data_IF_184275461462
#
_entry.id   IF_184275461462
#
_cell.length_a   1.000
_cell.length_b   1.000
_cell.length_c   1.000
_cell.angle_alpha   90.00
_cell.angle_beta   90.00
_cell.angle_gamma   90.00
#
_symmetry.space_group_name_H-M   'P 1'
#
loop_
_entity.id
_entity.type
_entity.pdbx_description
1 polymer ?
#
# COMPACT_ATOMS: atom_id res chain seq x y z
N UNK A 1 -6.95 -10.68 1.41
CA UNK A 1 -6.89 -11.35 0.55
C UNK A 1 -7.58 -13.01 1.60
N UNK A 2 -8.15 -13.75 0.31
CA UNK A 2 -8.53 -15.21 0.64
C UNK A 2 -7.75 -15.76 1.31
N UNK A 3 -7.95 -16.85 2.19
CA UNK A 3 -6.76 -17.69 2.80
C UNK A 3 -6.26 -18.59 2.23
N UNK A 4 -5.13 -18.72 2.36
CA UNK A 4 -3.68 -19.74 1.32
C UNK A 4 -3.71 -19.13 -0.34
N UNK A 5 -3.56 -17.59 -0.41
CA UNK A 5 -3.56 -16.89 -1.30
C UNK A 5 -2.08 -16.52 -1.43
N UNK A 6 -1.48 -17.14 -0.45
CA UNK A 6 0.08 -16.41 -0.29
C UNK A 6 0.65 -15.39 0.54
N UNK A 7 -0.32 -14.76 1.37
CA UNK A 7 -0.03 -13.44 1.78
C UNK A 7 1.08 -13.34 2.91
N UNK A 8 1.15 -14.26 3.56
CA UNK A 8 2.37 -14.43 4.38
C UNK A 8 3.84 -15.00 3.55
N UNK A 9 3.54 -15.46 2.49
CA UNK A 9 4.93 -15.79 1.94
C UNK A 9 5.22 -14.48 1.48
N UNK A 10 4.33 -14.08 0.77
CA UNK A 10 4.39 -12.38 0.34
C UNK A 10 4.91 -11.77 0.87
N UNK A 11 4.53 -11.72 2.31
CA UNK A 11 5.26 -10.69 3.35
C UNK A 11 6.44 -10.81 3.85
N UNK A 12 6.56 -12.17 3.81
CA UNK A 12 8.23 -12.71 4.40
C UNK A 12 9.23 -12.40 2.83
N UNK A 13 8.99 -12.51 1.87
CA UNK A 13 9.33 -12.10 0.62
C UNK A 13 9.92 -10.60 0.89
N UNK A 14 9.02 -9.31 0.87
CA UNK A 14 9.08 -8.43 1.19
C UNK A 14 9.79 -7.55 2.00
N UNK A 15 9.75 -8.50 3.34
CA UNK A 15 10.08 -8.03 4.97
C UNK A 15 11.69 -8.46 5.32
N UNK A 16 11.89 -9.78 4.30
CA UNK A 16 12.75 -10.72 4.90
C UNK A 16 12.80 -11.35 5.80
N UNK A 17 11.09 -11.53 6.42
CA UNK A 17 11.10 -11.88 7.69
C UNK A 17 10.75 -13.18 7.42
N UNK A 18 10.82 -14.28 8.41
CA UNK A 18 10.93 -15.88 8.48
C UNK A 18 9.06 -16.00 9.53
N UNK A 19 7.84 -15.11 8.74
CA UNK A 19 6.98 -15.53 9.35
C UNK A 19 6.44 -16.85 9.07
N UNK A 20 5.63 -17.64 10.24
CA UNK A 20 5.47 -19.11 9.46
C UNK A 20 4.17 -19.12 8.38
N UNK A 21 4.83 -19.09 7.47
CA UNK A 21 3.41 -19.56 6.18
C UNK A 21 3.68 -21.21 6.26
N UNK A 22 2.38 -21.43 6.49
CA UNK A 22 2.08 -22.94 6.10
C UNK A 22 0.64 -22.73 5.17
N UNK A 23 0.68 -23.66 4.16
CA UNK A 23 -0.76 -24.23 3.56
C UNK A 23 -1.55 -24.76 4.82
N UNK A 24 -2.06 -23.70 5.79
CA UNK A 24 -2.93 -24.09 6.79
C UNK A 24 -4.09 -22.99 6.59
N UNK A 25 -5.15 -23.25 6.97
CA UNK A 25 -6.32 -22.02 7.69
C UNK A 25 -6.06 -21.47 8.33
N UNK A 26 -6.01 -20.03 8.41
CA UNK A 26 -5.64 -18.98 9.26
C UNK A 26 -4.31 -19.54 9.59
N UNK A 27 -2.99 -19.35 9.22
CA UNK A 27 -1.74 -19.40 9.10
C UNK A 27 -1.13 -17.87 9.65
N UNK A 28 -1.49 -16.74 9.73
CA UNK A 28 -1.92 -15.72 10.73
C UNK A 28 -3.01 -15.92 11.33
N UNK A 29 -2.83 -15.42 12.67
CA UNK A 29 -4.12 -14.59 13.38
C UNK A 29 -4.09 -13.59 14.30
N UNK A 30 -2.42 -13.27 14.40
CA UNK A 30 -2.49 -12.02 14.77
C UNK A 30 -1.31 -10.98 13.89
N UNK A 31 -2.10 -9.80 13.45
CA UNK A 31 -1.45 -9.20 12.70
C UNK A 31 0.49 -8.93 12.88
N UNK A 32 0.56 -9.14 11.82
CA UNK A 32 2.65 -8.94 11.52
C UNK A 32 2.45 -7.37 11.21
N UNK A 33 3.50 -6.66 11.65
CA UNK A 33 4.15 -5.39 11.57
C UNK A 33 5.44 -5.71 10.69
N UNK A 34 6.02 -5.17 9.94
CA UNK A 34 7.47 -4.57 9.44
C UNK A 34 7.51 -3.78 8.68
N UNK A 35 8.87 -3.27 9.27
CA UNK A 35 8.86 -1.93 8.16
C UNK A 35 9.28 -2.49 6.98
N UNK A 36 8.87 -1.76 5.52
CA UNK A 36 10.01 -1.99 4.15
C UNK A 36 10.39 -0.86 3.57
N UNK A 37 11.77 -0.86 3.34
CA UNK A 37 12.33 0.11 2.53
C UNK A 37 11.53 0.04 0.84
N UNK A 38 10.74 1.43 0.25
CA UNK A 38 10.62 1.14 -0.89
C UNK A 38 11.80 1.57 -2.40
N UNK A 39 11.87 1.16 -3.34
CA UNK A 39 12.40 1.82 -4.29
C UNK A 39 12.88 3.26 -4.14
N UNK A 40 12.29 4.25 -3.54
CA UNK A 40 12.40 5.89 -3.51
C UNK A 40 13.03 5.68 -1.73
N UNK A 41 13.30 4.95 -1.45
CA UNK A 41 13.73 4.84 -0.18
C UNK A 41 12.96 5.18 0.86
N UNK A 42 11.60 5.42 0.87
CA UNK A 42 10.42 5.62 1.25
C UNK A 42 10.36 4.16 2.28
N UNK A 43 10.20 4.82 3.78
CA UNK A 43 9.82 3.99 5.03
C UNK A 43 8.78 3.70 4.78
N UNK A 44 7.73 2.34 5.17
CA UNK A 44 6.59 1.53 5.15
C UNK A 44 6.16 0.98 6.39
N UNK A 45 5.16 1.07 7.09
CA UNK A 45 4.67 -0.42 7.89
C UNK A 45 3.92 -1.06 7.01
N UNK A 46 4.43 -2.77 6.31
CA UNK A 46 3.75 -3.60 5.99
C UNK A 46 3.52 -5.12 7.26
N UNK A 47 1.96 -4.68 6.87
CA UNK A 47 1.05 -5.69 7.60
C UNK A 47 0.65 -7.00 7.47
N UNK A 48 0.67 -7.99 7.83
CA UNK A 48 -0.17 -9.56 7.27
C UNK A 48 -1.42 -9.33 7.80
N UNK A 49 -2.18 -9.36 7.49
CA UNK A 49 -3.54 -10.16 8.39
C UNK A 49 -3.66 -11.27 7.81
N UNK A 50 -5.03 -11.77 9.14
CA UNK A 50 -5.62 -12.75 8.93
C UNK A 50 -6.39 -12.94 7.15
N UNK A 51 -6.11 -14.38 6.62
CA UNK A 51 -6.85 -14.58 5.72
C UNK A 51 -9.04 -14.93 5.78
N UNK A 52 -9.18 -14.39 4.70
CA UNK A 52 -10.61 -14.65 4.46
C UNK A 52 -10.82 -16.37 4.28
N UNK A 53 -12.44 -16.62 4.80
CA UNK A 53 -12.76 -18.10 3.93
C UNK A 53 -14.03 -17.44 3.48
N UNK A 54 -14.52 -18.42 3.00
CA UNK A 54 -16.15 -18.82 2.60
C UNK A 54 -16.51 -19.49 4.00
N UNK A 55 -17.72 -18.58 4.20
CA UNK A 55 -18.94 -18.96 5.43
C UNK A 55 -17.67 -18.51 6.49
N UNK A 56 -17.47 -17.24 6.94
CA UNK A 56 -17.08 -17.09 8.17
C UNK A 56 -18.04 -17.21 9.19
N UNK A 57 -18.25 -18.32 10.27
CA UNK A 57 -19.20 -18.28 11.35
C UNK A 57 -19.17 -16.87 12.21
N UNK A 58 -20.61 -16.52 12.48
CA UNK A 58 -20.68 -14.48 12.99
C UNK A 58 -19.89 -14.65 14.19
N UNK A 59 -19.70 -15.69 15.05
CA UNK A 59 -18.72 -15.52 16.27
C UNK A 59 -17.51 -15.11 15.83
N UNK A 60 -17.01 -16.00 14.79
CA UNK A 60 -15.50 -14.74 14.40
C UNK A 60 -15.37 -14.09 13.37
N UNK A 61 -16.92 -13.07 12.89
CA UNK A 61 -17.00 -11.79 12.41
C UNK A 61 -16.29 -10.84 13.61
N UNK A 62 -17.14 -10.98 14.44
CA UNK A 62 -16.91 -9.93 15.99
C UNK A 62 -15.21 -9.99 16.47
N UNK A 63 -14.61 -11.25 16.29
CA UNK A 63 -13.57 -11.37 16.72
C UNK A 63 -12.07 -10.40 15.47
N UNK A 64 -12.73 -11.02 14.12
CA UNK A 64 -11.79 -10.30 12.93
C UNK A 64 -12.15 -9.16 12.72
N UNK A 65 -13.79 -8.53 13.30
CA UNK A 65 -13.88 -7.03 13.50
C UNK A 65 -12.49 -6.36 13.84
N UNK A 66 -11.43 -6.75 15.15
CA UNK A 66 -11.13 -5.65 15.76
C UNK A 66 -9.52 -6.25 14.72
N UNK A 67 -9.07 -7.05 14.17
CA UNK A 67 -7.70 -7.15 12.88
C UNK A 67 -8.07 -6.34 11.66
N UNK A 68 -9.50 -6.41 11.55
CA UNK A 68 -10.07 -5.58 10.09
C UNK A 68 -10.07 -4.01 10.49
N UNK A 69 -10.23 -3.75 11.47
CA UNK A 69 -9.93 -2.29 11.59
C UNK A 69 -8.61 -1.68 11.09
N UNK A 70 -7.58 -2.29 11.16
CA UNK A 70 -6.50 -1.92 10.94
C UNK A 70 -6.46 -1.62 8.91
N UNK A 71 -7.38 -2.02 8.23
CA UNK A 71 -7.46 -2.15 7.05
C UNK A 71 -8.30 -0.89 6.62
N UNK A 72 -9.18 -0.50 7.69
CA UNK A 72 -9.17 0.94 7.65
C UNK A 72 -8.91 1.94 7.74
N UNK A 73 -7.33 2.28 8.01
CA UNK A 73 -6.42 2.82 8.51
C UNK A 73 -5.30 2.84 8.12
N UNK A 74 -5.93 1.68 6.79
CA UNK A 74 -4.56 1.46 5.82
C UNK A 74 -4.53 2.79 4.67
N UNK A 75 -3.15 3.22 4.03
CA UNK A 75 -3.04 3.92 2.98
C UNK A 75 -2.89 3.60 1.76
N UNK A 76 -2.82 2.08 1.64
CA UNK A 76 -2.67 1.03 0.64
C UNK A 76 -3.31 -0.02 0.96
N UNK A 77 -4.19 -0.73 0.11
CA UNK A 77 -4.46 -1.92 0.40
C UNK A 77 -4.01 -2.78 -0.25
N UNK A 78 -3.29 -4.03 -0.46
CA UNK A 78 -3.27 -4.83 -1.13
C UNK A 78 -3.91 -6.31 -1.15
N UNK A 79 -4.89 -6.75 -2.26
CA UNK A 79 -5.51 -7.76 -2.42
C UNK A 79 -4.66 -8.71 -2.84
N UNK A 80 -4.27 -10.08 -2.16
CA UNK A 80 -3.68 -10.76 -2.91
C UNK A 80 -4.41 -11.75 -3.04
N UNK A 81 -4.56 -12.31 -4.67
CA UNK A 81 -5.47 -13.24 -4.86
C UNK A 81 -4.34 -14.33 -5.62
N UNK A 82 -5.00 -15.66 -5.49
CA UNK A 82 -4.18 -16.64 -5.79
C UNK A 82 -4.91 -17.19 -7.65
N UNK A 83 -3.96 -16.74 -7.97
CA UNK A 83 -4.64 -16.50 -9.87
C UNK A 83 -4.72 -17.58 -10.99
N UNK A 84 -4.12 -18.73 -9.91
CA UNK A 84 -3.74 -20.36 -10.63
C UNK A 84 -5.39 -21.40 -9.78
N UNK A 85 -6.05 -20.58 -8.71
CA UNK A 85 -6.93 -21.61 -8.65
C UNK A 85 -8.31 -21.41 -8.97
N UNK A 86 -8.63 -22.07 -9.33
CA UNK A 86 -10.04 -22.00 -10.11
C UNK A 86 -11.17 -21.58 -10.18
N UNK A 87 -11.81 -21.29 -8.35
CA UNK A 87 -12.38 -20.39 -8.47
C UNK A 87 -11.80 -18.86 -7.92
N UNK A 88 -10.87 -18.08 -7.95
CA UNK A 88 -10.03 -17.08 -8.28
C UNK A 88 -10.97 -15.74 -8.15
N UNK A 89 -12.20 -15.85 -8.67
CA UNK A 89 -13.25 -14.91 -8.97
C UNK A 89 -14.07 -14.64 -8.00
N UNK A 90 -14.69 -15.82 -7.79
CA UNK A 90 -15.70 -16.46 -6.82
C UNK A 90 -15.10 -16.05 -5.34
N UNK A 91 -13.59 -16.26 -4.85
CA UNK A 91 -13.10 -15.73 -3.85
C UNK A 91 -12.68 -14.17 -3.77
N UNK A 92 -12.28 -14.06 -5.05
CA UNK A 92 -12.31 -12.44 -4.90
C UNK A 92 -13.60 -11.81 -4.17
N UNK A 93 -14.51 -12.10 -5.04
CA UNK A 93 -15.75 -11.23 -4.53
C UNK A 93 -16.23 -11.46 -3.31
N UNK A 94 -16.26 -12.78 -2.30
CA UNK A 94 -16.43 -13.08 -1.17
C UNK A 94 -15.16 -11.98 -0.25
N UNK A 95 -14.19 -11.38 -0.66
CA UNK A 95 -13.04 -10.33 0.09
C UNK A 95 -13.44 -8.62 -0.11
N UNK A 96 -14.37 -8.50 -1.76
CA UNK A 96 -14.95 -7.28 -2.18
C UNK A 96 -16.38 -7.18 -1.02
N UNK A 97 -16.75 -8.25 -0.76
CA UNK A 97 -17.91 -8.28 0.20
C UNK A 97 -17.87 -7.87 1.53
N UNK A 98 -16.60 -8.87 1.65
CA UNK A 98 -16.55 -8.07 3.18
C UNK A 98 -15.81 -6.85 3.27
N UNK A 99 -14.87 -6.54 2.09
CA UNK A 99 -14.85 -5.01 2.22
C UNK A 99 -16.00 -3.76 2.28
N UNK A 100 -16.99 -4.18 1.88
CA UNK A 100 -18.10 -3.54 1.79
C UNK A 100 -19.10 -3.64 2.96
N UNK A 101 -18.94 -4.41 3.73
CA UNK A 101 -19.23 -4.77 5.04
C UNK A 101 -18.75 -4.13 6.17
N UNK A 102 -17.04 -3.50 6.20
CA UNK A 102 -16.78 -2.64 6.87
C UNK A 102 -16.91 -1.49 6.34
N UNK A 103 -17.49 -0.99 5.57
CA UNK A 103 -18.00 0.58 5.52
C UNK A 103 -16.52 0.86 4.98
N UNK A 104 -15.74 0.38 4.04
CA UNK A 104 -14.38 1.03 3.56
C UNK A 104 -14.89 2.42 2.72
N UNK A 105 -14.68 3.58 2.56
CA UNK A 105 -14.92 4.41 1.91
C UNK A 105 -14.33 4.03 0.31
N UNK A 106 -15.49 4.59 -0.46
CA UNK A 106 -15.31 4.57 -2.01
C UNK A 106 -13.85 5.00 -2.49
N UNK A 107 -13.63 5.82 -1.93
CA UNK A 107 -12.13 6.24 -2.61
C UNK A 107 -10.92 5.33 -1.94
N UNK A 108 -10.94 4.71 -0.65
CA UNK A 108 -10.19 3.52 0.26
C UNK A 108 -10.50 2.56 -0.83
N UNK A 109 -11.80 2.06 -1.66
CA UNK A 109 -11.81 0.69 -2.59
C UNK A 109 -11.15 0.98 -3.72
N UNK A 110 -11.32 2.44 -4.44
CA UNK A 110 -10.65 2.85 -5.23
C UNK A 110 -9.23 2.73 -5.55
N UNK A 111 -8.83 2.72 -4.36
CA UNK A 111 -7.27 2.81 -4.03
C UNK A 111 -6.37 1.30 -3.96
N UNK A 112 -7.63 0.48 -4.01
CA UNK A 112 -7.04 -1.29 -3.62
C UNK A 112 -5.75 -1.98 -5.15
N UNK A 113 -4.82 -1.96 -4.59
CA UNK A 113 -3.73 -2.72 -5.50
C UNK A 113 -4.45 -4.59 -5.52
N UNK A 114 -4.66 -5.28 -6.37
CA UNK A 114 -4.83 -6.34 -6.62
C UNK A 114 -3.43 -7.33 -7.14
N UNK A 115 -2.78 -7.97 -5.97
CA UNK A 115 -1.72 -9.16 -6.33
C UNK A 115 -2.09 -10.26 -6.69
N UNK A 116 -2.11 -10.13 -8.35
CA UNK A 116 -2.65 -11.41 -8.76
C UNK A 116 -1.33 -12.92 -8.83
N UNK A 117 -1.09 -13.34 -7.31
CA UNK A 117 0.34 -13.95 -6.69
C UNK A 117 -0.29 -15.61 -7.75
N UNK A 118 0.87 -16.66 -7.67
CA UNK A 118 1.21 -17.72 -7.87
C UNK A 118 1.22 -18.00 -9.22
N UNK A 119 1.93 -17.01 -9.82
CA UNK A 119 2.03 -16.83 -11.20
C UNK A 119 3.20 -18.25 -12.06
N UNK A 120 3.61 -18.81 -10.94
CA UNK A 120 4.30 -19.99 -11.29
C UNK A 120 3.77 -20.59 -11.32
N UNK A 121 2.47 -21.34 -11.03
CA UNK A 121 1.40 -22.46 -11.01
C UNK A 121 0.81 -22.03 -12.54
N UNK A 122 0.83 -20.85 -13.06
CA UNK A 122 0.28 -21.09 -14.43
C UNK A 122 0.45 -21.57 -15.78
N UNK A 123 -0.01 -22.04 -16.35
CA UNK A 123 0.75 -22.39 -17.61
C UNK A 123 0.96 -21.03 -18.88
N UNK A 124 1.82 -21.14 -19.45
CA UNK A 124 3.04 -20.09 -20.05
C UNK A 124 1.52 -19.86 -21.15
N UNK A 125 0.55 -19.71 -21.65
CA UNK A 125 -0.69 -19.09 -22.23
C UNK A 125 -1.21 -18.83 -21.05
N UNK A 126 -1.76 -18.71 -19.89
CA UNK A 126 -2.47 -18.04 -19.00
C UNK A 126 -1.35 -16.98 -18.38
N UNK A 127 -0.41 -17.38 -18.42
CA UNK A 127 0.73 -16.84 -17.32
C UNK A 127 0.31 -15.22 -18.76
N UNK A 128 0.78 -15.71 -19.68
CA UNK A 128 0.94 -14.17 -20.86
C UNK A 128 -0.57 -13.80 -20.72
N UNK A 129 -1.44 -14.07 -20.79
CA UNK A 129 -2.73 -13.50 -20.45
C UNK A 129 -3.12 -12.60 -19.28
N UNK A 130 -2.19 -13.38 -18.38
CA UNK A 130 -2.37 -12.78 -16.55
C UNK A 130 -1.52 -11.09 -16.88
N UNK A 131 -0.56 -11.51 -17.23
CA UNK A 131 0.60 -9.93 -17.98
C UNK A 131 -0.19 -9.26 -18.91
N UNK A 132 -0.54 -9.70 -20.04
CA UNK A 132 -1.59 -8.44 -20.68
C UNK A 132 -2.35 -8.08 -19.86
N UNK A 133 -3.48 -8.57 -19.02
CA UNK A 133 -4.48 -7.46 -18.33
C UNK A 133 -3.60 -6.79 -17.20
N UNK A 134 -2.52 -7.33 -16.97
CA UNK A 134 -2.34 -6.59 -15.66
C UNK A 134 -1.40 -5.28 -16.66
N UNK A 135 -0.86 -5.61 -17.36
CA UNK A 135 -0.10 -4.26 -18.18
C UNK A 135 -0.76 -3.43 -18.82
N UNK A 136 -2.56 -3.40 -18.98
CA UNK A 136 -3.42 -2.57 -18.98
C UNK A 136 -4.10 -2.14 -17.90
N UNK A 137 -3.88 -2.40 -17.15
CA UNK A 137 -4.94 -2.25 -15.65
C UNK A 137 -3.47 -1.56 -14.71
N UNK A 138 -4.32 -0.36 -14.39
CA UNK A 138 -3.34 0.37 -12.97
C UNK A 138 -3.00 -0.15 -11.57
N UNK A 139 -4.27 -1.11 -11.91
CA UNK A 139 -4.21 -1.64 -10.39
C UNK A 139 -4.21 -3.18 -10.15
N UNK A 140 -3.56 -3.50 -10.87
CA UNK A 140 -3.19 -5.25 -11.01
C UNK A 140 -2.11 -5.72 -11.25
N UNK A 141 -1.29 -5.98 -10.35
CA UNK A 141 -0.07 -6.71 -10.70
C UNK A 141 0.30 -8.27 -10.20
N UNK A 142 0.86 -8.71 -11.06
CA UNK A 142 0.79 -10.49 -11.41
C UNK A 142 2.59 -10.26 -10.69
N UNK A 143 2.53 -11.16 -9.87
CA UNK A 143 4.07 -12.08 -8.99
C UNK A 143 3.34 -13.41 -8.64
N UNK A 144 5.04 -13.83 -8.16
CA UNK A 144 4.91 -15.14 -7.64
C UNK A 144 5.67 -14.69 -6.21
N UNK A 145 5.19 -14.99 -5.03
CA UNK A 145 5.96 -14.51 -4.01
C UNK A 145 6.82 -15.63 -3.52
N UNK A 146 6.52 -16.94 -4.22
CA UNK A 146 7.70 -18.21 -4.41
C UNK A 146 9.14 -17.55 -5.18
N UNK A 147 9.03 -17.25 -6.21
CA UNK A 147 10.27 -17.57 -7.27
C UNK A 147 10.54 -15.97 -6.71
N UNK A 148 10.17 -15.04 -6.65
CA UNK A 148 10.37 -13.51 -6.65
C UNK A 148 9.98 -12.76 -7.72
N UNK A 149 9.33 -13.45 -8.87
CA UNK A 149 8.76 -12.81 -10.59
C UNK A 149 8.00 -11.74 -10.25
N UNK A 150 8.03 -10.75 -10.78
CA UNK A 150 7.21 -9.40 -10.97
C UNK A 150 7.11 -8.84 -9.12
N UNK A 151 7.88 -8.90 -8.13
CA UNK A 151 7.92 -8.26 -6.97
C UNK A 151 8.30 -6.79 -6.92
N UNK A 152 9.85 -6.95 -8.14
CA UNK A 152 10.33 -5.23 -8.11
C UNK A 152 8.99 -4.45 -9.05
N UNK A 153 8.50 -5.30 -9.58
CA UNK A 153 7.22 -3.93 -9.94
C UNK A 153 6.01 -3.66 -9.38
N UNK A 154 5.68 -4.71 -8.40
CA UNK A 154 4.64 -4.78 -7.39
C UNK A 154 5.56 -3.38 -6.08
N UNK A 155 6.38 -3.47 -6.01
CA UNK A 155 7.41 -2.95 -5.12
C UNK A 155 7.52 -1.43 -5.09
N UNK A 156 7.51 -1.00 -6.95
CA UNK A 156 7.76 0.46 -8.06
C UNK A 156 6.22 0.59 -7.82
N UNK A 157 5.31 -0.45 -8.00
CA UNK A 157 3.83 0.46 -7.72
C UNK A 157 2.98 0.73 -6.84
N UNK A 158 3.42 -0.05 -5.44
CA UNK A 158 3.03 0.53 -4.40
C UNK A 158 4.38 1.90 -3.76
N UNK A 159 4.92 2.02 -4.10
CA UNK A 159 6.09 3.15 -3.77
C UNK A 159 5.11 4.79 -4.64
N UNK A 160 4.55 4.13 -6.13
CA UNK A 160 4.23 5.37 -7.04
C UNK A 160 2.40 5.91 -5.96
N UNK A 161 2.00 4.46 -5.62
CA UNK A 161 0.50 4.79 -5.17
C UNK A 161 0.78 5.46 -3.69
N UNK A 162 1.46 5.15 -2.82
CA UNK A 162 2.37 6.09 -1.52
C UNK A 162 2.68 7.10 -1.72
N UNK A 163 2.96 7.51 -3.28
CA UNK A 163 4.09 8.69 -3.43
C UNK A 163 2.89 9.88 -2.94
N UNK A 164 2.98 10.85 -2.04
CA UNK A 164 2.46 12.04 -1.54
C UNK A 164 2.51 12.85 -2.55
N UNK A 165 1.34 13.59 -3.02
CA UNK A 165 1.04 14.28 -3.83
C UNK A 165 1.96 15.79 -3.27
N UNK A 166 2.91 16.18 -3.84
CA UNK A 166 3.50 17.25 -3.78
C UNK A 166 3.28 18.71 -4.53
N UNK A 167 3.00 19.78 -3.93
CA UNK A 167 3.42 20.85 -4.72
C UNK A 167 3.88 21.74 -4.68
N UNK A 168 4.57 22.38 -5.61
CA UNK A 168 5.53 23.21 -5.60
C UNK A 168 5.23 24.13 -6.05
N UNK A 169 5.75 25.47 -5.12
CA UNK A 169 4.94 27.08 -5.04
C UNK A 169 6.29 27.73 -4.31
N UNK A 170 6.44 29.10 -4.66
CA UNK A 170 6.78 30.31 -4.16
C UNK A 170 6.34 30.89 -2.79
N UNK A 171 7.38 30.44 -1.76
CA UNK A 171 6.48 31.50 -0.52
C UNK A 171 7.54 32.79 -0.52
N UNK A 172 6.88 34.08 -0.03
CA UNK A 172 7.56 34.96 0.24
C UNK A 172 7.70 35.17 1.58
N UNK A 173 8.83 35.46 2.36
CA UNK A 173 8.74 35.88 3.80
C UNK A 173 9.27 37.03 3.82
N UNK A 174 8.50 37.84 4.75
CA UNK A 174 9.46 39.05 5.45
C UNK A 174 10.74 38.08 6.06
N UNK A 175 11.33 39.80 6.30
CA UNK A 175 12.68 39.51 7.08
C UNK A 175 12.64 39.05 8.80
N UNK A 176 11.36 39.27 9.04
CA UNK A 176 10.96 39.46 10.12
C UNK A 176 10.76 37.76 10.57
N UNK A 177 10.14 37.69 9.49
CA UNK A 177 9.78 36.04 9.85
C UNK A 177 10.60 34.65 9.78
N UNK A 178 11.35 35.27 10.58
CA UNK A 178 12.47 33.51 10.82
C UNK A 178 12.34 32.48 11.55
N UNK A 179 11.03 33.04 12.05
CA UNK A 179 10.31 31.32 12.97
C UNK A 179 9.50 30.68 11.70
N UNK A 180 9.22 31.53 10.69
CA UNK A 180 8.45 30.37 9.62
C UNK A 180 9.52 30.21 8.64
N UNK A 181 10.40 30.75 8.46
CA UNK A 181 11.58 30.43 7.68
C UNK A 181 12.75 29.20 8.26
N UNK A 182 12.58 29.20 9.65
CA UNK A 182 13.01 28.11 10.22
C UNK A 182 12.34 26.77 10.22
N UNK A 183 10.99 27.23 10.07
CA UNK A 183 10.03 25.98 10.15
C UNK A 183 10.12 24.88 8.76
N UNK A 184 10.29 25.54 7.59
CA UNK A 184 10.51 25.51 6.72
C UNK A 184 11.41 24.67 6.41
N UNK A 185 13.07 24.88 7.10
CA UNK A 185 14.32 24.20 7.11
C UNK A 185 14.09 23.08 7.41
N UNK A 186 13.39 22.98 9.05
CA UNK A 186 13.44 22.24 9.57
C UNK A 186 12.92 20.89 9.13
N UNK A 187 11.51 20.79 8.38
CA UNK A 187 11.04 19.95 7.73
C UNK A 187 11.82 19.37 6.28
N UNK A 188 12.61 20.05 5.47
CA UNK A 188 13.27 19.67 4.70
C UNK A 188 12.73 20.24 3.49
N UNK A 189 11.70 21.09 3.36
CA UNK A 189 10.57 21.50 2.34
C UNK A 189 11.31 22.78 1.36
N UNK A 190 12.62 23.15 1.70
CA UNK A 190 13.42 24.46 0.88
C UNK A 190 14.29 23.68 -0.07
N UNK A 191 13.84 23.95 -1.57
CA UNK A 191 14.60 23.65 -2.68
C UNK A 191 15.39 24.08 -3.09
N UNK A 192 15.06 25.73 -2.93
CA UNK A 192 16.00 26.94 -3.55
C UNK A 192 15.54 28.58 -2.15
N UNK A 193 16.57 28.98 -2.41
CA UNK A 193 16.41 30.33 -1.55
C UNK A 193 17.15 31.46 -1.93
N UNK A 194 16.37 32.47 -2.40
CA UNK A 194 16.78 33.61 -3.03
C UNK A 194 16.30 35.10 -1.64
N UNK A 195 17.24 35.81 -1.57
CA UNK A 195 17.00 36.87 -0.66
C UNK A 195 17.10 38.34 -0.99
N UNK A 196 16.38 39.27 -0.75
CA UNK A 196 16.98 40.69 -0.90
C UNK A 196 16.97 41.30 0.73
N UNK A 197 16.70 42.87 0.29
CA UNK A 197 16.56 43.75 2.01
C UNK A 197 15.15 43.71 2.58
N UNK A 198 14.24 42.84 1.82
CA UNK A 198 12.84 42.90 2.27
C UNK A 198 12.06 41.90 2.48
N UNK A 199 12.64 40.81 2.24
CA UNK A 199 12.18 39.57 2.09
C UNK A 199 12.87 38.22 1.83
N UNK A 200 12.54 37.26 2.11
CA UNK A 200 13.11 35.74 1.54
C UNK A 200 12.28 35.36 0.62
N UNK A 201 12.46 34.73 -0.64
CA UNK A 201 11.69 33.88 -1.38
C UNK A 201 11.72 32.43 -1.91
N UNK A 202 11.47 32.09 -0.79
CA UNK A 202 12.32 30.25 -0.80
C UNK A 202 10.59 29.57 -2.06
N UNK A 203 11.65 28.54 -3.08
CA UNK A 203 10.93 27.53 -3.77
C UNK A 203 10.86 26.05 -2.55
N UNK A 204 9.31 25.78 -1.96
CA UNK A 204 8.80 25.12 -1.42
C UNK A 204 8.84 23.57 -2.15
N UNK A 205 8.79 22.42 -1.89
CA UNK A 205 7.99 21.38 -2.20
C UNK A 205 7.58 20.60 -0.97
N UNK A 206 5.99 20.97 -0.96
CA UNK A 206 5.66 20.47 0.08
C UNK A 206 4.02 19.29 -0.19
N UNK A 207 3.48 18.96 0.82
CA UNK A 207 2.16 18.48 0.74
C UNK A 207 1.16 19.31 1.22
N UNK A 208 -0.03 19.07 0.75
CA UNK A 208 -1.00 19.97 1.16
C UNK A 208 -1.59 19.84 2.58
N UNK A 209 -1.21 19.07 3.38
CA UNK A 209 -0.81 18.84 4.76
C UNK A 209 -0.44 19.74 5.44
N UNK A 210 1.07 20.11 4.84
CA UNK A 210 1.99 20.96 5.66
C UNK A 210 2.19 21.72 5.15
N UNK A 211 1.64 22.24 4.08
CA UNK A 211 0.99 23.90 3.60
C UNK A 211 -0.37 24.23 4.41
N UNK A 212 -1.18 23.75 4.52
CA UNK A 212 -2.33 24.06 5.58
C UNK A 212 -1.58 24.21 7.04
N UNK A 213 -0.69 23.21 7.21
CA UNK A 213 0.19 23.88 9.05
C UNK A 213 1.21 24.94 8.77
N UNK A 214 1.74 24.84 7.70
CA UNK A 214 2.34 26.06 7.57
C UNK A 214 1.50 27.49 7.68
N UNK A 215 0.02 27.77 6.95
CA UNK A 215 -0.37 28.69 6.93
C UNK A 215 -1.22 29.19 8.61
N UNK A 216 -1.60 28.09 8.88
CA UNK A 216 -1.83 28.50 10.72
C UNK A 216 -1.05 29.19 11.84
#
# INVERSE_FOLDING_TARGET
>A
GYTNAGKSTLFNYMTGAKVFAKDMLFATLDPTMREVELPSGQKIILSDTVGFISELPTQLIAAFRATLEEVLDANLILHVRDISHPETDAQANDVNDILEDLEISDDAKNDILEVWNKTDLLSNDDLNNAKNISNRADRIRTVSALTGDGLNDLLFQIDQNLKEITISEIVKLAITEGGRRAWLYKNNLVKNEKSNEHFFELSVTWTPKQAAQFLK
#
